data_IF_502120233064
#
_entry.id   IF_502120233064
#
_cell.length_a   1.000
_cell.length_b   1.000
_cell.length_c   1.000
_cell.angle_alpha   90.00
_cell.angle_beta   90.00
_cell.angle_gamma   90.00
#
_symmetry.space_group_name_H-M   'P 1'
#
loop_
_entity.id
_entity.type
_entity.pdbx_description
1 polymer ?
#
# COMPACT_ATOMS: atom_id res chain seq x y z
N UNK A 1 -8.49 -16.90 -8.35
CA UNK A 1 -7.70 -15.95 -7.03
C UNK A 1 -8.66 -16.09 -6.17
N UNK A 2 -8.36 -16.60 -5.02
CA UNK A 2 -9.18 -16.08 -3.88
C UNK A 2 -9.42 -14.70 -3.42
N UNK A 3 -10.63 -14.45 -3.33
CA UNK A 3 -11.28 -12.85 -3.10
C UNK A 3 -11.42 -12.99 -1.54
N UNK A 4 -10.80 -11.65 -1.14
CA UNK A 4 -11.02 -11.36 0.48
C UNK A 4 -12.12 -10.63 0.69
N UNK A 5 -13.10 -10.27 2.04
CA UNK A 5 -14.02 -9.98 2.09
C UNK A 5 -13.48 -9.24 3.81
N UNK A 6 -14.31 -8.01 3.32
CA UNK A 6 -14.37 -7.39 5.07
C UNK A 6 -15.60 -7.97 6.37
N UNK A 7 -14.99 -8.17 6.96
CA UNK A 7 -15.90 -8.45 8.11
C UNK A 7 -15.93 -7.73 9.30
N UNK A 8 -17.11 -6.09 9.27
CA UNK A 8 -17.48 -5.35 10.17
C UNK A 8 -17.60 -5.43 11.74
N UNK A 9 -18.12 -6.63 12.01
CA UNK A 9 -18.53 -7.84 12.91
C UNK A 9 -17.92 -8.83 13.67
N UNK A 10 -17.18 -9.39 12.86
CA UNK A 10 -16.05 -10.14 13.14
C UNK A 10 -16.67 -11.46 13.13
N UNK A 11 -18.01 -11.79 12.82
CA UNK A 11 -18.82 -13.04 12.36
C UNK A 11 -17.86 -13.79 11.56
N UNK A 12 -17.64 -13.60 10.58
CA UNK A 12 -16.61 -14.27 9.43
C UNK A 12 -15.91 -15.34 10.34
N UNK A 13 -15.97 -16.60 10.20
CA UNK A 13 -14.92 -17.62 10.87
C UNK A 13 -13.61 -17.32 10.11
N UNK A 14 -12.49 -17.37 10.82
CA UNK A 14 -10.91 -17.32 10.38
C UNK A 14 -10.95 -15.88 9.98
N UNK A 15 -11.67 -14.96 10.18
CA UNK A 15 -11.56 -13.45 10.05
C UNK A 15 -10.44 -13.05 10.97
N UNK A 16 -9.25 -12.16 10.38
CA UNK A 16 -8.10 -11.76 11.11
C UNK A 16 -8.18 -9.94 11.24
N UNK A 17 -8.12 -9.54 12.55
CA UNK A 17 -7.91 -8.03 12.63
C UNK A 17 -6.80 -7.39 11.93
N UNK A 18 -7.68 -6.15 10.63
CA UNK A 18 -6.94 -5.64 9.67
C UNK A 18 -6.90 -3.88 10.09
N UNK A 19 -5.97 -3.24 10.20
CA UNK A 19 -6.10 -2.02 10.06
C UNK A 19 -5.23 -0.94 8.98
N UNK A 20 -5.51 -0.07 8.43
CA UNK A 20 -5.63 0.56 7.36
C UNK A 20 -5.77 2.25 7.56
N UNK A 21 -5.11 3.09 8.11
CA UNK A 21 -5.12 4.30 8.00
C UNK A 21 -4.97 5.12 6.65
N UNK A 22 -5.92 6.19 6.25
CA UNK A 22 -6.01 6.82 4.70
C UNK A 22 -5.96 8.27 5.43
N UNK A 23 -5.26 8.97 4.60
CA UNK A 23 -5.70 10.67 3.98
C UNK A 23 -5.69 10.81 2.75
N UNK A 24 -6.77 11.55 2.14
CA UNK A 24 -6.64 12.01 0.59
C UNK A 24 -5.98 13.29 0.77
N UNK A 25 -5.32 13.37 -0.20
CA UNK A 25 -4.19 14.13 -0.45
C UNK A 25 -4.75 14.88 -1.84
N UNK A 26 -5.17 14.45 -2.74
CA UNK A 26 -6.42 15.21 -3.45
C UNK A 26 -7.23 14.67 -4.51
N UNK A 27 -8.29 15.27 -4.91
CA UNK A 27 -9.20 14.38 -5.54
C UNK A 27 -9.38 15.60 -6.49
N UNK A 28 -10.39 15.04 -7.82
CA UNK A 28 -10.95 15.42 -8.33
C UNK A 28 -12.38 16.08 -8.14
N UNK A 29 -13.20 16.82 -9.26
CA UNK A 29 -14.19 17.39 -8.39
C UNK A 29 -15.35 16.30 -8.93
N UNK A 30 -16.60 16.49 -7.94
CA UNK A 30 -17.54 15.54 -8.36
C UNK A 30 -17.89 15.37 -10.28
N UNK A 31 -18.65 16.71 -10.81
CA UNK A 31 -18.26 16.65 -11.69
C UNK A 31 -17.41 16.17 -13.19
N UNK A 32 -16.16 15.41 -12.51
CA UNK A 32 -15.29 15.32 -13.33
C UNK A 32 -15.68 13.98 -14.29
N UNK A 33 -14.89 13.78 -15.54
CA UNK A 33 -15.55 12.90 -16.40
C UNK A 33 -14.55 11.59 -16.14
N UNK A 34 -13.81 11.39 -14.69
CA UNK A 34 -13.65 10.10 -14.32
C UNK A 34 -13.29 11.13 -12.81
N UNK A 35 -14.28 11.35 -11.55
CA UNK A 35 -13.80 10.99 -10.78
C UNK A 35 -12.84 10.56 -9.80
N UNK A 36 -11.55 10.96 -9.48
CA UNK A 36 -10.74 10.07 -8.88
C UNK A 36 -10.06 10.60 -7.81
N UNK A 37 -9.55 9.90 -6.51
CA UNK A 37 -8.92 10.33 -5.67
C UNK A 37 -7.51 9.93 -5.35
N UNK A 38 -6.34 10.67 -5.02
CA UNK A 38 -4.92 10.31 -4.87
C UNK A 38 -5.05 9.94 -2.92
N UNK A 39 -4.60 9.19 -2.83
CA UNK A 39 -4.57 8.60 -1.36
C UNK A 39 -3.93 8.16 -0.55
N UNK A 40 -3.19 8.66 0.25
CA UNK A 40 -2.04 8.08 0.74
C UNK A 40 -2.42 7.39 2.30
N UNK A 41 -1.81 5.72 2.33
CA UNK A 41 -2.38 4.81 2.63
C UNK A 41 -1.05 4.62 3.88
N UNK A 42 -1.71 4.50 5.26
CA UNK A 42 -0.64 3.36 6.08
C UNK A 42 -1.24 2.32 6.69
N UNK A 43 -0.46 0.95 6.27
CA UNK A 43 -0.56 -0.28 7.03
C UNK A 43 -0.35 -0.39 8.54
N UNK A 44 -1.03 -0.57 9.22
CA UNK A 44 -1.01 -1.08 10.72
C UNK A 44 -0.54 -2.69 10.97
N UNK A 45 -1.28 -3.43 10.04
CA UNK A 45 -1.24 -4.89 9.61
C UNK A 45 -0.95 -5.19 8.51
N UNK A 46 -0.83 -6.17 8.22
CA UNK A 46 -0.25 -6.37 6.17
C UNK A 46 -1.03 -7.99 6.26
N UNK A 47 -2.46 -8.16 5.73
CA UNK A 47 -3.02 -9.14 5.64
C UNK A 47 -3.20 -8.71 3.73
N UNK A 48 -3.16 -10.49 3.57
CA UNK A 48 -3.71 -10.29 1.79
C UNK A 48 -4.72 -9.20 1.31
N UNK A 49 -4.28 -8.61 0.43
CA UNK A 49 -4.91 -7.59 -0.60
C UNK A 49 -5.34 -6.46 0.70
N UNK A 50 -4.96 -6.28 1.51
CA UNK A 50 -5.65 -5.59 2.21
C UNK A 50 -5.79 -4.16 2.51
N UNK A 51 -5.81 -3.40 1.60
CA UNK A 51 -5.75 -2.08 0.65
C UNK A 51 -6.62 -2.44 -0.28
N UNK A 52 -6.74 -2.97 -1.00
CA UNK A 52 -7.65 -3.31 -1.95
C UNK A 52 -8.86 -3.58 -1.52
N UNK A 53 -8.74 -4.34 -0.31
CA UNK A 53 -10.28 -5.14 0.28
C UNK A 53 -10.69 -3.85 0.22
N UNK A 54 -9.85 -3.13 1.81
CA UNK A 54 -10.48 -2.17 2.64
C UNK A 54 -11.06 -0.99 1.76
N UNK A 55 -10.28 -0.65 0.71
CA UNK A 55 -10.66 0.91 -0.13
C UNK A 55 -12.21 0.23 -0.95
N UNK A 56 -12.06 -1.05 -1.45
CA UNK A 56 -13.42 -1.49 -2.23
C UNK A 56 -14.92 -1.71 -1.06
N UNK A 57 -14.45 -2.01 0.16
CA UNK A 57 -15.36 -2.15 0.84
C UNK A 57 -16.35 -0.56 1.36
N UNK A 58 -15.49 0.39 1.30
CA UNK A 58 -15.80 1.78 1.58
C UNK A 58 -16.20 2.10 0.31
N UNK A 59 -16.65 1.50 -1.32
CA UNK A 59 -16.95 2.15 -2.46
C UNK A 59 -16.13 2.84 -2.92
N UNK A 60 -14.54 2.90 -2.91
CA UNK A 60 -13.53 3.71 -3.91
C UNK A 60 -12.58 2.22 -3.96
N UNK A 61 -13.34 1.45 -4.66
CA UNK A 61 -12.03 0.66 -5.19
C UNK A 61 -10.71 1.28 -5.94
N UNK A 62 -9.58 0.69 -6.12
CA UNK A 62 -8.53 0.66 -7.10
C UNK A 62 -8.61 1.04 -8.21
N UNK A 63 -8.30 2.14 -8.95
CA UNK A 63 -8.13 2.29 -10.23
C UNK A 63 -7.43 1.02 -10.88
N UNK A 64 -7.93 0.26 -11.54
CA UNK A 64 -7.11 -1.10 -12.57
C UNK A 64 -7.39 -2.30 -11.74
N UNK A 65 -8.04 -2.11 -10.77
CA UNK A 65 -8.21 -3.58 -9.67
C UNK A 65 -9.45 -4.62 -10.61
N UNK A 66 -8.47 -5.13 -11.32
CA UNK A 66 -9.71 -6.34 -11.75
C UNK A 66 -10.05 -7.12 -11.09
N UNK A 67 -10.25 -7.41 -9.57
CA UNK A 67 -10.35 -8.32 -8.63
C UNK A 67 -11.66 -7.88 -7.94
N UNK A 68 -11.53 -6.40 -7.51
CA UNK A 68 -12.01 -5.68 -6.62
C UNK A 68 -12.69 -4.27 -7.36
N UNK A 69 -12.31 -3.60 -8.37
CA UNK A 69 -13.07 -2.83 -9.15
C UNK A 69 -13.97 -3.85 -10.53
N UNK A 70 -15.34 -3.79 -10.16
CA UNK A 70 -16.15 -3.91 -11.36
C UNK A 70 -17.05 -3.24 -12.17
N UNK A 71 -16.30 -1.83 -12.00
CA UNK A 71 -16.59 -0.86 -12.86
C UNK A 71 -16.22 -0.64 -14.24
N UNK A 72 -16.93 -0.69 -15.06
CA UNK A 72 -16.45 -0.28 -16.87
C UNK A 72 -15.72 1.54 -16.96
N UNK A 73 -15.51 1.39 -15.83
CA UNK A 73 -14.94 2.86 -15.75
C UNK A 73 -13.74 2.63 -16.88
N UNK A 74 -13.27 3.21 -18.01
CA UNK A 74 -12.09 3.59 -19.01
C UNK A 74 -10.88 3.35 -17.73
N UNK A 75 -10.13 2.20 -17.81
CA UNK A 75 -9.65 2.26 -17.06
C UNK A 75 -7.86 2.61 -17.40
N UNK A 76 -6.91 3.32 -17.13
CA UNK A 76 -5.84 4.10 -17.55
C UNK A 76 -4.83 3.19 -17.33
N UNK A 77 -4.93 1.77 -16.13
CA UNK A 77 -3.92 1.15 -15.82
C UNK A 77 -3.96 -0.24 -15.91
N UNK A 78 -3.18 -0.82 -16.28
CA UNK A 78 -3.07 -2.30 -16.34
C UNK A 78 -2.89 -3.21 -15.53
N UNK A 79 -2.70 -2.41 -14.41
CA UNK A 79 -2.50 -3.38 -12.80
C UNK A 79 -3.18 -2.26 -11.87
N UNK A 80 -3.95 -2.52 -10.64
CA UNK A 80 -4.17 -1.63 -9.76
C UNK A 80 -3.25 -0.77 -9.27
N UNK A 81 -4.00 0.54 -9.67
CA UNK A 81 -2.88 1.78 -9.72
C UNK A 81 -2.65 1.64 -7.90
N UNK A 82 -1.61 0.93 -6.71
CA UNK A 82 -1.13 0.61 -6.01
C UNK A 82 0.61 1.18 -5.79
N UNK A 83 0.93 1.47 -4.88
CA UNK A 83 2.73 1.72 -5.17
C UNK A 83 2.97 1.90 -3.74
N UNK A 84 3.92 0.91 -3.19
CA UNK A 84 4.60 0.73 -2.00
C UNK A 84 5.54 2.30 -2.12
N UNK A 85 5.33 3.31 -1.92
CA UNK A 85 6.15 4.38 -1.50
C UNK A 85 6.86 4.57 -0.49
N UNK A 86 6.48 4.49 0.27
CA UNK A 86 7.57 4.21 2.06
C UNK A 86 7.58 3.28 2.81
N UNK A 87 9.24 2.50 3.04
CA UNK A 87 8.93 1.68 4.34
C UNK A 87 10.02 2.09 5.06
N UNK A 88 9.50 2.07 6.21
CA UNK A 88 10.28 1.75 7.78
C UNK A 88 10.11 0.69 8.32
N UNK A 89 11.53 0.09 8.94
CA UNK A 89 11.40 -0.95 9.60
C UNK A 89 12.56 -1.47 10.56
N UNK A 90 12.78 -1.46 12.04
CA UNK A 90 13.92 -0.94 12.51
C UNK A 90 14.61 -3.01 12.43
N UNK A 91 15.71 -2.67 11.76
CA UNK A 91 16.51 -4.26 12.16
C UNK A 91 16.98 -4.68 14.01
N UNK A 92 16.54 -5.87 13.98
CA UNK A 92 17.05 -6.19 15.33
C UNK A 92 18.39 -7.01 15.83
N UNK A 93 19.19 -6.44 14.48
CA UNK A 93 20.88 -6.34 14.83
C UNK A 93 21.95 -5.17 14.43
N UNK A 94 22.65 -5.03 15.01
CA UNK A 94 23.37 -3.91 14.22
C UNK A 94 24.16 -4.62 13.26
N UNK A 95 24.59 -3.82 11.82
CA UNK A 95 25.12 -4.23 10.73
C UNK A 95 26.49 -3.44 10.91
N UNK A 96 27.78 -4.14 11.39
CA UNK A 96 28.91 -3.52 11.08
C UNK A 96 29.31 -3.28 10.11
N UNK A 97 29.49 -1.77 9.14
CA UNK A 97 30.13 -1.64 8.41
C UNK A 97 31.26 -1.50 7.85
N UNK A 98 32.08 -1.72 8.83
CA UNK A 98 34.07 -1.71 8.69
C UNK A 98 34.18 -3.21 8.43
N UNK A 99 33.45 -3.90 8.26
CA UNK A 99 33.51 -5.40 7.75
C UNK A 99 33.95 -5.78 6.43
N UNK A 100 34.66 -5.58 5.74
CA UNK A 100 35.26 -6.35 4.19
C UNK A 100 34.84 -6.93 4.10
N UNK A 101 34.35 -8.29 4.91
CA UNK A 101 34.25 -9.45 4.51
C UNK A 101 33.30 -9.84 4.25
N UNK A 102 32.31 -10.69 3.11
CA UNK A 102 31.67 -11.05 2.74
C UNK A 102 30.47 -11.65 4.01
N UNK A 103 31.18 -12.03 5.20
CA UNK A 103 30.32 -12.79 6.00
C UNK A 103 30.35 -11.47 7.28
N UNK A 104 29.10 -11.01 7.18
CA UNK A 104 28.90 -10.25 8.59
C UNK A 104 28.59 -10.77 9.53
N UNK A 105 29.36 -9.97 10.83
CA UNK A 105 29.46 -10.85 11.76
C UNK A 105 28.06 -10.21 12.46
N UNK A 106 27.10 -11.23 12.85
CA UNK A 106 25.80 -10.49 12.85
C UNK A 106 26.36 -10.38 14.74
N UNK A 107 26.58 -9.59 15.03
CA UNK A 107 26.73 -9.25 16.77
C UNK A 107 25.11 -8.99 17.27
N UNK A 108 24.01 -9.59 18.27
CA UNK A 108 23.65 -9.26 18.78
C UNK A 108 23.14 -8.52 19.53
N UNK A 109 23.76 -7.24 19.58
CA UNK A 109 23.43 -6.11 20.49
C UNK A 109 22.22 -5.61 20.61
N UNK A 110 21.47 -6.03 21.71
CA UNK A 110 20.36 -5.61 22.05
C UNK A 110 19.48 -4.36 22.22
N UNK A 111 20.68 -3.34 22.22
CA UNK A 111 20.39 -1.76 22.34
C UNK A 111 20.73 -0.69 21.07
N UNK A 112 21.10 -1.52 19.76
CA UNK A 112 21.57 -0.90 18.69
C UNK A 112 20.22 -1.26 17.78
N UNK A 113 18.92 -0.50 17.58
CA UNK A 113 17.96 -0.72 17.27
C UNK A 113 18.19 0.02 15.82
N UNK A 114 18.88 -0.06 14.53
CA UNK A 114 19.11 0.70 13.50
C UNK A 114 17.71 1.18 12.67
N UNK A 115 16.97 2.23 12.25
CA UNK A 115 16.03 2.62 11.98
C UNK A 115 16.55 2.31 10.35
N UNK A 116 15.78 1.44 9.35
CA UNK A 116 15.89 1.71 7.57
C UNK A 116 14.53 2.26 7.31
N UNK A 117 14.87 3.45 7.08
CA UNK A 117 13.64 4.12 5.88
C UNK A 117 14.44 3.91 4.01
N UNK A 118 13.14 3.03 3.55
CA UNK A 118 13.26 3.63 2.34
C UNK A 118 12.05 3.96 1.40
N UNK A 119 12.30 4.78 0.17
CA UNK A 119 11.02 5.20 -0.69
C UNK A 119 11.88 5.01 -2.37
N UNK A 120 10.26 4.71 -2.66
CA UNK A 120 10.56 4.37 -3.77
C UNK A 120 10.38 5.51 -5.01
N UNK A 121 10.51 6.14 -5.98
CA UNK A 121 10.24 7.05 -6.82
C UNK A 121 8.30 6.37 -7.30
N UNK A 122 7.80 7.42 -8.17
CA UNK A 122 6.36 7.03 -8.82
C UNK A 122 6.86 6.27 -10.02
N UNK A 123 6.23 5.12 -10.04
CA UNK A 123 6.00 5.06 -11.37
C UNK A 123 6.02 5.97 -12.62
N UNK A 124 6.04 5.45 -13.76
CA UNK A 124 5.41 6.32 -14.91
C UNK A 124 4.52 6.27 -15.27
N UNK A 125 3.62 5.57 -15.31
CA UNK A 125 2.58 4.96 -15.35
C UNK A 125 1.25 5.95 -14.22
N UNK A 126 1.70 5.76 -13.19
CA UNK A 126 1.28 7.02 -11.95
C UNK A 126 1.26 7.55 -12.58
N UNK A 127 2.29 8.58 -12.62
CA UNK A 127 3.06 10.06 -12.57
C UNK A 127 2.14 10.71 -13.80
N UNK A 128 1.93 10.48 -15.25
CA UNK A 128 1.45 10.42 -16.37
C UNK A 128 -0.03 10.54 -16.07
N UNK A 129 -0.58 9.13 -15.74
CA UNK A 129 -1.65 9.25 -14.77
C UNK A 129 -2.51 10.79 -13.88
N UNK A 130 -1.31 10.81 -12.69
CA UNK A 130 -1.93 11.97 -12.05
C UNK A 130 -1.73 13.37 -12.21
N UNK A 131 -0.93 13.84 -13.73
CA UNK A 131 -0.30 14.95 -14.47
C UNK A 131 -1.77 15.27 -15.27
N UNK A 132 -2.86 14.12 -15.26
CA UNK A 132 -3.52 14.20 -16.90
C UNK A 132 -4.66 14.64 -15.98
N UNK A 133 -5.20 14.37 -14.84
CA UNK A 133 -6.60 14.20 -13.88
C UNK A 133 -6.28 14.98 -12.97
N UNK A 134 -5.51 15.72 -12.23
CA UNK A 134 -4.89 16.92 -11.06
C UNK A 134 -3.88 18.02 -11.63
#
# INVERSE_FOLDING_TARGET
>A
RLKMVVSTDGTLPGSKHAETLYSVLKSTGPDAAAPASLVMLRLKTGRTHQIRVHMASLGHPLLGDSLYCLSDISNPFSRAALHAWKLKFQLPFSIDESASDTRASMHHDKNAKKEISLEAPLPEDFKKFYETIF
#
